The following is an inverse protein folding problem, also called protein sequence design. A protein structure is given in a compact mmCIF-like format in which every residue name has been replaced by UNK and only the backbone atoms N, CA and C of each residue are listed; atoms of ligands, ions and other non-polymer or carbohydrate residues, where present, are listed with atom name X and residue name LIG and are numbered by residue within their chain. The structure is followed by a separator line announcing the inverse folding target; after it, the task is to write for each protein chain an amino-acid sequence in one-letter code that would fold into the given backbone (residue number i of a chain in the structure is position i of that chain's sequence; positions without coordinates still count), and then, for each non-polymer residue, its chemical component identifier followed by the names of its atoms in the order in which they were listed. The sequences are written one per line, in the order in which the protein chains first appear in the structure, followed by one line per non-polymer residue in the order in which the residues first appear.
data_IF_328871517941
#
_entry.id   IF_328871517941
#
_cell.length_a   1.000
_cell.length_b   1.000
_cell.length_c   1.000
_cell.angle_alpha   90.00
_cell.angle_beta   90.00
_cell.angle_gamma   90.00
#
_symmetry.space_group_name_H-M   'P 1'
#
loop_
_entity.id
_entity.type
_entity.pdbx_description
1 polymer ?
#
# COMPACT_ATOMS: atom_id res chain seq x y z
N UNK A 1 29.20 -9.34 -30.09
CA UNK A 1 28.65 -10.40 -29.02
C UNK A 1 27.73 -9.48 -28.38
N UNK A 2 25.96 -10.08 -28.64
CA UNK A 2 24.77 -9.87 -27.66
C UNK A 2 24.39 -10.55 -27.07
N UNK A 3 24.77 -10.19 -25.17
CA UNK A 3 24.18 -10.71 -24.60
C UNK A 3 22.79 -11.31 -24.07
N UNK A 4 21.56 -11.99 -24.44
CA UNK A 4 20.59 -11.50 -23.85
C UNK A 4 20.63 -11.88 -22.57
N UNK A 5 20.39 -10.89 -21.87
CA UNK A 5 20.31 -9.98 -20.56
C UNK A 5 18.68 -10.23 -20.46
N UNK A 6 17.90 -11.18 -19.90
CA UNK A 6 16.55 -10.90 -19.53
C UNK A 6 16.78 -10.78 -17.98
N UNK A 7 16.96 -9.62 -17.73
CA UNK A 7 16.83 -9.20 -16.11
C UNK A 7 15.56 -9.26 -15.57
N UNK A 8 15.67 -10.47 -14.50
CA UNK A 8 14.26 -10.18 -13.66
C UNK A 8 14.15 -10.04 -13.03
N UNK A 9 12.69 -8.68 -13.26
CA UNK A 9 12.54 -7.83 -11.94
C UNK A 9 12.36 -8.25 -10.80
N UNK A 10 13.08 -7.81 -9.99
CA UNK A 10 12.95 -8.50 -8.51
C UNK A 10 12.10 -7.47 -7.53
N UNK A 11 11.16 -8.31 -7.10
CA UNK A 11 9.60 -7.46 -6.52
C UNK A 11 10.49 -6.56 -5.48
N UNK A 12 9.82 -5.63 -5.06
CA UNK A 12 10.12 -4.82 -3.95
C UNK A 12 9.09 -5.57 -2.84
N UNK A 13 8.67 -4.88 -1.70
CA UNK A 13 8.19 -4.73 -0.54
C UNK A 13 6.54 -4.43 -1.06
N UNK A 14 5.57 -5.17 -0.46
CA UNK A 14 4.32 -4.98 -0.69
C UNK A 14 3.79 -3.86 0.93
N UNK A 15 3.25 -2.99 0.50
CA UNK A 15 2.42 -1.77 1.23
C UNK A 15 1.07 -1.86 1.76
N UNK A 16 0.62 -2.21 2.57
CA UNK A 16 -0.62 -2.32 2.61
C UNK A 16 -1.05 -1.60 3.97
N UNK A 17 -2.64 -0.79 3.51
CA UNK A 17 -2.44 0.55 4.41
C UNK A 17 -4.63 0.31 5.14
N UNK A 18 -4.59 -0.06 6.07
CA UNK A 18 -6.01 -0.18 6.27
C UNK A 18 -6.59 1.43 6.72
N UNK A 19 -7.37 1.11 5.80
CA UNK A 19 -8.98 2.90 6.41
C UNK A 19 -9.37 2.74 7.69
N UNK A 20 -10.45 3.44 7.63
CA UNK A 20 -11.71 3.51 8.53
C UNK A 20 -12.62 2.39 8.10
N UNK A 21 -13.23 1.65 9.12
CA UNK A 21 -14.61 1.21 7.90
C UNK A 21 -15.69 1.73 7.60
N UNK A 22 -16.01 1.56 6.21
CA UNK A 22 -17.65 2.81 5.61
C UNK A 22 -18.65 2.58 6.92
N UNK A 23 -19.07 3.28 7.52
CA UNK A 23 -20.30 3.30 7.89
C UNK A 23 -21.46 3.43 7.29
N UNK A 24 -22.44 2.21 7.50
CA UNK A 24 -23.17 2.19 6.43
C UNK A 24 -25.00 2.19 6.88
N UNK A 25 -24.27 2.75 8.76
CA UNK A 25 -25.92 2.58 9.27
C UNK A 25 -26.97 4.38 9.14
N UNK A 26 -27.79 4.03 8.98
CA UNK A 26 -28.74 5.48 8.42
C UNK A 26 -28.53 5.63 6.94
N UNK A 27 -28.37 5.21 6.36
CA UNK A 27 -27.97 5.26 4.65
C UNK A 27 -28.67 4.30 3.20
N UNK A 28 -29.82 4.41 3.98
CA UNK A 28 -31.21 3.82 3.14
C UNK A 28 -31.36 4.43 2.20
N UNK A 29 -31.13 5.59 2.12
CA UNK A 29 -31.44 6.14 0.55
C UNK A 29 -30.42 5.90 -0.91
N UNK A 30 -28.54 5.49 -0.27
CA UNK A 30 -27.57 4.70 -1.14
C UNK A 30 -28.45 3.52 -1.94
N UNK A 31 -29.11 2.88 -1.05
CA UNK A 31 -29.74 1.35 -2.32
C UNK A 31 -30.52 1.70 -3.49
N UNK A 32 -31.42 3.18 -3.25
CA UNK A 32 -32.52 3.12 -4.30
C UNK A 32 -31.93 4.47 -5.12
N UNK A 33 -31.54 5.41 -4.24
CA UNK A 33 -31.18 6.91 -4.99
C UNK A 33 -29.71 6.87 -5.29
N UNK A 34 -29.64 7.07 -6.67
CA UNK A 34 -28.37 6.65 -8.02
C UNK A 34 -27.31 7.87 -7.09
N UNK A 35 -27.65 9.26 -7.15
CA UNK A 35 -27.29 10.28 -6.51
C UNK A 35 -26.72 10.30 -5.20
N UNK A 36 -26.75 9.67 -3.98
CA UNK A 36 -26.52 9.12 -3.03
C UNK A 36 -25.46 8.27 -3.14
N UNK A 37 -25.86 7.05 -3.78
CA UNK A 37 -24.54 6.30 -4.03
C UNK A 37 -23.54 6.62 -4.95
N UNK A 38 -23.57 8.00 -5.73
CA UNK A 38 -22.73 8.51 -6.03
C UNK A 38 -21.85 9.16 -5.02
N UNK A 39 -22.47 10.24 -4.31
CA UNK A 39 -21.87 10.80 -3.17
C UNK A 39 -20.71 9.77 -2.24
N UNK A 40 -21.32 8.51 -1.83
CA UNK A 40 -20.67 7.69 -1.42
C UNK A 40 -19.50 7.45 -2.00
N UNK A 41 -20.00 6.69 -2.75
CA UNK A 41 -18.99 6.32 -4.22
C UNK A 41 -17.36 6.96 -4.87
N UNK A 42 -17.65 8.70 -4.07
CA UNK A 42 -16.49 9.33 -4.71
C UNK A 42 -15.89 9.92 -3.20
N UNK A 43 -16.55 9.73 -2.28
CA UNK A 43 -15.90 10.22 -0.95
C UNK A 43 -15.48 8.64 -0.52
N UNK A 44 -15.41 7.61 -1.11
CA UNK A 44 -14.85 6.79 -0.57
C UNK A 44 -13.24 6.70 -1.33
N UNK A 45 -13.51 7.11 -2.75
CA UNK A 45 -12.53 6.78 -4.21
C UNK A 45 -11.95 8.30 -3.67
N UNK A 46 -11.49 9.05 -2.81
CA UNK A 46 -10.98 9.93 -2.70
C UNK A 46 -9.82 9.72 -1.35
N UNK A 47 -10.80 8.90 -0.60
CA UNK A 47 -9.90 8.20 1.25
C UNK A 47 -8.93 7.24 0.39
N UNK A 48 -9.27 6.17 -0.63
CA UNK A 48 -8.02 5.31 -1.67
C UNK A 48 -7.53 5.67 -2.53
N UNK A 49 -7.75 6.97 -3.32
CA UNK A 49 -6.28 7.81 -3.73
C UNK A 49 -5.81 8.47 -2.96
N UNK A 50 -6.10 8.92 -1.37
CA UNK A 50 -5.11 9.51 -0.47
C UNK A 50 -3.97 8.70 0.17
N UNK A 51 -4.69 7.56 0.23
CA UNK A 51 -4.25 6.35 1.16
C UNK A 51 -3.12 5.44 0.30
N UNK A 52 -3.01 5.60 -1.26
CA UNK A 52 -2.49 5.32 -2.00
C UNK A 52 -1.35 6.46 -2.07
N UNK A 53 -1.55 7.68 -1.89
CA UNK A 53 -0.55 8.61 -2.40
C UNK A 53 0.33 8.83 -1.24
N UNK A 54 0.10 8.12 0.24
CA UNK A 54 0.53 8.06 1.32
C UNK A 54 1.74 7.17 1.33
N UNK A 55 1.26 5.72 0.43
CA UNK A 55 1.84 4.48 0.34
C UNK A 55 2.84 4.73 -0.65
N UNK A 56 2.79 5.47 -1.74
CA UNK A 56 3.55 5.54 -2.97
C UNK A 56 4.31 6.93 -2.20
N UNK A 57 4.50 7.43 -1.65
CA UNK A 57 5.66 8.28 -0.30
C UNK A 57 5.95 7.69 0.64
N UNK A 58 5.63 6.57 1.18
CA UNK A 58 6.21 5.72 2.25
C UNK A 58 7.45 5.12 1.33
N UNK A 59 6.68 4.19 -0.06
CA UNK A 59 7.63 3.33 -0.25
C UNK A 59 8.92 4.29 -1.20
N UNK A 60 9.00 5.37 -1.23
CA UNK A 60 9.80 5.56 -2.05
C UNK A 60 11.09 6.34 -0.92
N UNK A 61 10.41 6.68 0.68
CA UNK A 61 10.91 6.98 2.01
C UNK A 61 11.57 5.23 2.44
N UNK A 62 11.30 4.55 2.26
CA UNK A 62 11.50 3.18 2.71
C UNK A 62 13.28 2.63 1.77
N UNK A 63 13.69 2.57 3.50
CA UNK A 63 15.32 2.37 2.78
C UNK A 63 15.24 0.74 3.19
N UNK A 64 14.13 -0.06 3.56
CA UNK A 64 14.26 -1.45 3.13
C UNK A 64 13.35 -1.84 1.85
N UNK A 65 12.90 -1.08 0.49
CA UNK A 65 12.18 -1.60 0.12
C UNK A 65 12.75 -2.64 -1.19
N UNK A 66 14.37 -2.56 -1.29
CA UNK A 66 15.07 -3.82 -1.49
C UNK A 66 14.79 -4.71 -0.99
N UNK A 67 15.08 -6.11 -1.89
CA UNK A 67 15.53 -7.78 -0.62
C UNK A 67 16.79 -7.03 -0.13
N UNK A 68 17.50 -7.02 -1.16
CA UNK A 68 19.37 -6.75 -0.49
C UNK A 68 19.20 -5.91 0.89
N UNK A 69 18.75 -5.21 1.06
CA UNK A 69 18.86 -4.44 2.22
C UNK A 69 17.97 -4.90 3.59
N UNK A 70 16.44 -5.57 3.22
CA UNK A 70 16.20 -6.40 4.10
C UNK A 70 17.10 -7.56 4.28
N UNK A 71 18.02 -8.26 3.28
CA UNK A 71 18.80 -9.36 4.03
C UNK A 71 20.01 -8.99 4.92
N UNK A 72 20.47 -7.99 4.63
CA UNK A 72 21.93 -7.21 4.99
C UNK A 72 20.99 -6.97 6.80
N UNK A 73 19.86 -6.25 6.69
CA UNK A 73 19.40 -6.19 7.94
C UNK A 73 19.05 -7.12 8.85
N UNK A 74 18.34 -7.94 8.66
CA UNK A 74 18.54 -9.77 8.98
C UNK A 74 19.91 -10.17 9.24
N UNK A 75 21.01 -10.10 8.14
CA UNK A 75 22.05 -10.76 9.44
C UNK A 75 22.96 -10.04 9.98
N UNK A 76 22.32 -9.07 10.40
CA UNK A 76 22.94 -8.01 11.17
C UNK A 76 21.84 -7.99 12.82
N UNK A 77 20.71 -8.50 12.70
CA UNK A 77 20.01 -7.73 13.59
C UNK A 77 19.29 -9.56 14.31
N UNK A 78 19.66 -10.43 13.37
CA UNK A 78 19.11 -11.84 13.61
C UNK A 78 17.82 -12.29 12.34
N UNK A 79 18.19 -13.35 12.19
CA UNK A 79 16.70 -13.69 10.47
C UNK A 79 15.72 -13.87 10.82
N UNK A 80 15.20 -13.97 12.22
CA UNK A 80 13.74 -13.31 12.77
C UNK A 80 13.78 -12.22 13.18
N UNK A 81 14.43 -11.19 12.93
CA UNK A 81 14.32 -9.41 13.37
C UNK A 81 13.27 -9.03 12.13
N UNK A 82 12.19 -8.49 12.31
CA UNK A 82 11.25 -8.12 11.89
C UNK A 82 11.91 -6.47 11.23
N UNK A 83 12.16 -6.78 10.05
CA UNK A 83 12.51 -5.59 9.30
C UNK A 83 11.02 -4.35 9.57
N UNK A 84 11.88 -3.12 9.82
CA UNK A 84 11.22 -1.99 10.43
C UNK A 84 9.97 -1.88 9.40
N UNK A 85 8.83 -0.92 9.56
CA UNK A 85 8.10 -0.39 8.31
C UNK A 85 7.60 0.87 9.07
N UNK A 86 6.72 1.59 8.19
CA UNK A 86 6.14 2.86 8.00
C UNK A 86 5.02 2.69 9.48
N UNK A 87 4.84 3.44 9.93
CA UNK A 87 3.44 3.44 11.39
C UNK A 87 2.24 4.01 10.16
N UNK A 88 1.00 3.13 10.56
CA UNK A 88 -0.03 3.80 9.99
C UNK A 88 -0.48 4.98 10.93
#
# INVERSE_FOLDING_TARGET
MHIPAIVPKVPGRFYYLFGKPIKMEGMNNVLTDRESANEVYLHIKSEVEDAMAYLQRKREEDPYRSIAQRAVYQATQGVSARVPTFEP
#
